data_IF_788853469747
#
_entry.id   IF_788853469747
#
_cell.length_a   1.000
_cell.length_b   1.000
_cell.length_c   1.000
_cell.angle_alpha   90.00
_cell.angle_beta   90.00
_cell.angle_gamma   90.00
#
_symmetry.space_group_name_H-M   'P 1'
#
loop_
_entity.id
_entity.type
_entity.pdbx_description
1 polymer ?
#
# COMPACT_ATOMS: atom_id res chain seq x y z
N UNK A 1 13.67 -0.81 29.51
CA UNK A 1 13.75 -2.04 28.37
C UNK A 1 15.13 -2.05 27.83
N UNK A 2 15.37 -3.60 27.93
CA UNK A 2 16.54 -3.68 27.19
C UNK A 2 16.09 -3.46 25.05
N UNK A 3 17.43 -3.40 24.56
CA UNK A 3 17.75 -2.82 23.62
C UNK A 3 16.41 -4.06 22.39
N UNK A 4 16.63 -5.19 22.79
CA UNK A 4 16.08 -6.29 22.26
C UNK A 4 14.65 -6.20 22.38
N UNK A 5 14.12 -5.68 23.31
CA UNK A 5 12.87 -5.68 23.81
C UNK A 5 12.08 -4.57 23.34
N UNK A 6 12.90 -3.41 23.67
CA UNK A 6 11.95 -2.15 22.98
C UNK A 6 12.08 -2.19 21.35
N UNK A 7 12.68 -2.62 20.64
CA UNK A 7 12.84 -3.38 18.88
C UNK A 7 11.71 -4.10 18.96
N UNK A 8 11.41 -5.01 19.33
CA UNK A 8 10.45 -6.49 19.28
C UNK A 8 9.51 -5.40 19.81
N UNK A 9 9.23 -4.86 20.41
CA UNK A 9 8.08 -3.78 20.86
C UNK A 9 7.46 -2.98 20.01
N UNK A 10 8.53 -2.41 19.29
CA UNK A 10 8.24 -1.47 17.74
C UNK A 10 7.61 -2.26 16.84
N UNK A 11 8.15 -3.50 16.65
CA UNK A 11 7.53 -4.17 15.61
C UNK A 11 5.71 -4.62 15.79
N UNK A 12 5.95 -4.42 16.98
CA UNK A 12 4.37 -5.69 17.33
C UNK A 12 3.67 -4.06 16.85
N UNK A 13 4.03 -2.40 17.41
CA UNK A 13 3.11 -1.59 16.94
C UNK A 13 3.07 -1.29 15.69
N UNK A 14 4.19 -1.55 15.18
CA UNK A 14 3.84 -1.20 13.23
C UNK A 14 3.07 -2.40 13.08
N UNK A 15 2.97 -3.45 13.53
CA UNK A 15 2.08 -4.80 12.82
C UNK A 15 0.51 -4.01 12.96
N UNK A 16 0.23 -3.68 14.23
CA UNK A 16 -1.16 -3.15 14.66
C UNK A 16 -1.53 -1.97 13.46
N UNK A 17 -0.52 -1.38 13.41
CA UNK A 17 -0.46 0.22 12.92
C UNK A 17 -0.98 -0.40 11.36
N UNK A 18 -0.03 -1.06 10.73
CA UNK A 18 -0.28 -1.26 9.27
C UNK A 18 -1.81 -2.19 9.19
N UNK A 19 -1.89 -3.03 9.78
CA UNK A 19 -3.15 -3.78 9.57
C UNK A 19 -4.40 -2.53 9.88
N UNK A 20 -4.55 -1.88 11.02
CA UNK A 20 -5.54 -1.27 11.28
C UNK A 20 -5.60 0.29 10.01
N UNK A 21 -4.64 0.63 9.66
CA UNK A 21 -4.39 1.86 8.39
C UNK A 21 -4.76 1.08 6.96
N UNK A 22 -4.33 -0.04 6.94
CA UNK A 22 -5.07 -0.88 5.39
C UNK A 22 -6.13 -0.94 5.52
N UNK A 23 -7.13 -1.31 6.70
CA UNK A 23 -8.78 -1.54 6.80
C UNK A 23 -9.56 0.02 6.68
N UNK A 24 -8.93 0.78 7.68
CA UNK A 24 -9.31 2.61 7.46
C UNK A 24 -9.08 2.76 5.67
N UNK A 25 -8.13 2.41 5.10
CA UNK A 25 -7.92 3.01 3.89
C UNK A 25 -8.69 2.43 2.52
N UNK A 26 -9.02 1.41 3.01
CA UNK A 26 -10.14 0.42 2.22
C UNK A 26 -11.80 1.10 2.45
N UNK A 27 -12.00 2.02 3.55
CA UNK A 27 -13.40 2.60 3.76
C UNK A 27 -13.07 4.59 3.04
N UNK A 28 -12.16 4.52 2.30
CA UNK A 28 -11.92 5.88 2.11
C UNK A 28 -12.48 6.26 0.31
N UNK A 29 -12.31 7.05 -0.09
CA UNK A 29 -12.43 7.37 -1.27
C UNK A 29 -11.10 8.92 -1.69
N UNK A 30 -10.45 8.47 -2.87
CA UNK A 30 -9.50 9.13 -3.22
C UNK A 30 -9.71 9.56 -4.41
N UNK A 31 -9.29 10.64 -4.69
CA UNK A 31 -8.96 11.37 -5.89
C UNK A 31 -6.86 11.46 -6.26
N UNK A 32 -6.57 11.52 -7.16
CA UNK A 32 -5.26 11.63 -7.75
C UNK A 32 -4.61 12.28 -6.56
N UNK A 33 -4.89 13.55 -6.21
CA UNK A 33 -3.95 14.26 -5.11
C UNK A 33 -4.26 13.72 -3.86
N UNK A 34 -5.13 13.06 -3.68
CA UNK A 34 -5.57 11.92 -2.15
C UNK A 34 -4.33 10.48 -2.14
N UNK A 35 -4.43 10.34 -3.59
CA UNK A 35 -3.59 8.95 -3.60
C UNK A 35 -1.98 9.99 -3.26
N UNK A 36 -1.74 11.20 -4.18
CA UNK A 36 -0.36 11.73 -3.91
C UNK A 36 0.34 12.02 -2.49
N UNK A 37 -1.04 12.35 -1.35
CA UNK A 37 -0.65 13.13 0.07
C UNK A 37 -0.50 11.44 0.60
N UNK A 38 -1.68 10.47 0.50
CA UNK A 38 -1.23 9.18 0.94
C UNK A 38 -0.08 8.49 0.80
N UNK A 39 0.47 8.75 -0.43
CA UNK A 39 2.10 8.26 -0.61
C UNK A 39 2.96 9.05 0.05
N UNK A 40 2.82 10.17 0.20
CA UNK A 40 3.56 11.01 1.13
C UNK A 40 3.43 10.36 2.53
N UNK A 41 2.37 10.37 3.25
CA UNK A 41 1.94 9.58 3.95
C UNK A 41 2.69 8.60 4.65
N UNK A 42 2.57 7.58 3.52
CA UNK A 42 3.17 6.30 3.69
C UNK A 42 4.64 5.94 3.73
N UNK A 43 5.15 6.70 3.22
CA UNK A 43 6.52 7.23 2.95
C UNK A 43 7.36 8.22 4.27
N UNK A 44 6.89 8.69 5.19
CA UNK A 44 6.58 9.46 6.06
C UNK A 44 6.54 8.34 7.26
N UNK A 45 5.35 7.77 7.97
CA UNK A 45 5.74 6.29 8.61
C UNK A 45 6.58 5.74 8.40
N UNK A 46 7.40 4.98 7.29
CA UNK A 46 8.23 4.33 7.32
C UNK A 46 9.14 4.35 8.16
N UNK A 47 9.58 5.94 7.06
CA UNK A 47 11.09 6.48 8.05
C UNK A 47 11.03 6.42 9.24
N UNK A 48 9.69 6.97 9.88
CA UNK A 48 9.79 7.53 11.15
C UNK A 48 10.26 5.92 12.00
N UNK A 49 9.44 5.29 11.52
CA UNK A 49 9.99 3.55 12.10
C UNK A 49 11.07 2.90 11.97
N UNK A 50 11.97 3.43 11.02
CA UNK A 50 13.30 3.14 10.41
C UNK A 50 13.89 3.72 11.61
N UNK A 51 13.37 4.82 11.86
CA UNK A 51 14.38 5.33 12.61
C UNK A 51 14.40 5.14 14.28
N UNK A 52 13.20 4.75 14.62
CA UNK A 52 13.08 4.10 15.92
C UNK A 52 13.63 2.28 15.87
N UNK A 53 13.86 1.45 14.82
CA UNK A 53 14.00 0.17 14.91
C UNK A 53 15.71 0.26 14.29
N UNK A 54 16.24 -1.09 14.85
CA UNK A 54 17.64 -1.58 14.42
C UNK A 54 17.12 -2.50 13.29
N UNK A 55 16.10 -3.02 13.14
CA UNK A 55 15.95 -4.14 11.85
C UNK A 55 15.11 -3.23 11.10
N UNK A 56 15.69 -3.62 9.88
CA UNK A 56 14.68 -3.55 8.78
C UNK A 56 13.10 -3.51 8.77
N UNK A 57 12.42 -2.58 8.84
CA UNK A 57 10.77 -2.67 9.21
C UNK A 57 9.83 -2.58 7.56
N UNK A 58 10.38 -1.97 6.40
CA UNK A 58 9.88 -1.91 5.19
C UNK A 58 8.94 -2.71 4.52
N UNK A 59 9.15 -4.08 4.79
CA UNK A 59 8.47 -5.05 4.49
C UNK A 59 7.29 -5.57 5.30
N UNK A 60 6.99 -4.79 6.59
CA UNK A 60 6.31 -4.67 7.22
C UNK A 60 4.57 -3.56 6.24
N UNK A 61 5.04 -2.89 5.01
CA UNK A 61 4.77 -1.91 5.07
C UNK A 61 4.39 -1.90 3.34
N UNK A 62 4.74 -3.05 2.73
CA UNK A 62 4.55 -3.42 1.53
C UNK A 62 3.45 -3.58 0.96
N UNK A 63 2.28 -4.00 1.42
CA UNK A 63 0.71 -3.90 1.14
C UNK A 63 0.41 -2.34 1.09
N UNK A 64 0.63 -1.47 1.93
CA UNK A 64 0.16 -0.43 2.10
C UNK A 64 0.92 0.74 1.02
N UNK A 65 2.32 0.06 0.82
CA UNK A 65 2.89 0.86 -0.43
C UNK A 65 2.40 0.26 -1.54
N UNK A 66 2.16 -0.91 -2.32
CA UNK A 66 1.38 -1.53 -3.44
C UNK A 66 0.01 -0.65 -2.81
N UNK A 67 -0.81 -0.04 -2.14
CA UNK A 67 -2.25 0.40 -2.13
C UNK A 67 -1.73 1.44 -2.52
N UNK A 68 -0.83 2.31 -2.15
CA UNK A 68 -0.63 3.61 -2.26
C UNK A 68 0.05 3.91 -4.09
N UNK A 69 0.64 3.29 -4.24
CA UNK A 69 1.20 2.76 -5.62
C UNK A 69 0.15 3.14 -7.10
N UNK A 70 -0.80 1.65 -6.24
CA UNK A 70 -1.93 2.12 -7.32
C UNK A 70 -3.26 2.75 -6.93
N UNK A 71 -3.34 3.23 -6.08
CA UNK A 71 -3.70 5.15 -6.02
C UNK A 71 -3.65 6.20 -6.74
N UNK A 72 -1.81 6.03 -7.29
CA UNK A 72 -1.25 6.96 -7.48
C UNK A 72 -1.14 6.89 -9.42
N UNK A 73 -1.86 5.60 -9.64
CA UNK A 73 -1.91 5.68 -10.99
C UNK A 73 -2.85 6.76 -11.86
N UNK A 74 -2.23 6.80 -13.11
CA UNK A 74 -3.25 8.04 -13.68
C UNK A 74 -4.11 7.08 -14.67
N UNK A 75 -4.30 6.05 -14.87
CA UNK A 75 -5.49 5.58 -15.50
C UNK A 75 -5.33 4.06 -15.02
N UNK A 76 -6.87 3.36 -15.12
CA UNK A 76 -6.64 1.84 -14.53
C UNK A 76 -5.78 1.06 -15.42
N UNK A 77 -5.51 0.75 -16.31
CA UNK A 77 -4.74 0.31 -17.38
C UNK A 77 -3.86 0.32 -16.73
N UNK A 78 -2.95 1.05 -16.18
CA UNK A 78 -1.43 0.78 -15.91
C UNK A 78 -0.99 0.01 -14.42
N UNK A 79 -1.82 -0.71 -14.11
CA UNK A 79 -1.84 -1.51 -13.41
C UNK A 79 -0.65 -3.08 -14.66
N UNK A 80 -1.60 -2.76 -15.30
CA UNK A 80 -0.64 -3.78 -16.34
C UNK A 80 0.39 -3.66 -16.85
N UNK A 81 1.18 -2.97 -16.77
CA UNK A 81 2.45 -2.61 -16.95
C UNK A 81 3.33 -3.04 -15.53
N UNK A 82 2.81 -3.47 -14.31
CA UNK A 82 3.06 -3.77 -13.14
C UNK A 82 2.99 -4.88 -12.89
N UNK A 83 1.86 -5.78 -13.40
CA UNK A 83 1.44 -7.16 -13.42
C UNK A 83 1.92 -8.34 -14.04
N UNK A 84 1.53 -9.64 -13.23
CA UNK A 84 1.88 -10.96 -13.88
C UNK A 84 3.70 -10.68 -14.31
N UNK A 85 3.41 -11.27 -15.64
CA UNK A 85 4.90 -11.10 -16.44
C UNK A 85 5.40 -9.97 -16.37
N UNK A 86 4.92 -8.42 -16.10
CA UNK A 86 5.81 -7.56 -16.12
C UNK A 86 5.99 -6.74 -15.01
N UNK A 87 5.68 -7.56 -13.46
CA UNK A 87 5.74 -7.26 -11.96
C UNK A 87 7.50 -6.99 -12.35
N UNK A 88 7.98 -7.44 -13.45
CA UNK A 88 9.85 -7.17 -12.94
C UNK A 88 10.42 -7.95 -11.66
N UNK A 89 10.88 -7.01 -10.86
CA UNK A 89 11.49 -7.05 -9.81
C UNK A 89 9.80 -7.42 -8.57
N UNK A 90 9.21 -6.87 -8.45
CA UNK A 90 7.99 -6.66 -8.02
C UNK A 90 7.27 -7.43 -7.83
N UNK A 91 7.19 -8.16 -6.15
CA UNK A 91 6.23 -9.26 -5.83
C UNK A 91 5.00 -8.38 -5.28
N UNK A 92 4.25 -8.67 -5.70
CA UNK A 92 2.94 -8.14 -5.18
C UNK A 92 2.23 -9.26 -4.13
N UNK A 93 1.76 -8.57 -3.19
CA UNK A 93 1.33 -8.95 -2.18
C UNK A 93 -0.31 -9.37 -1.91
N UNK A 94 -0.72 -8.23 -2.81
CA UNK A 94 -1.86 -7.91 -3.20
C UNK A 94 -3.14 -9.01 -4.10
N UNK A 95 -3.75 -9.91 -3.92
CA UNK A 95 -4.51 -10.39 -5.06
C UNK A 95 -5.32 -9.47 -5.90
N UNK A 96 -5.61 -10.31 -6.92
CA UNK A 96 -6.37 -9.83 -7.98
C UNK A 96 -7.75 -9.09 -7.90
N UNK A 97 -8.41 -9.43 -6.55
CA UNK A 97 -9.38 -9.28 -6.05
C UNK A 97 -8.88 -8.10 -5.37
N UNK A 98 -7.98 -7.82 -4.51
CA UNK A 98 -8.05 -6.75 -3.49
C UNK A 98 -7.33 -5.35 -4.53
N UNK A 99 -6.78 -5.74 -5.65
CA UNK A 99 -6.15 -4.51 -6.68
C UNK A 99 -7.22 -4.23 -7.07
N UNK A 100 -8.37 -5.07 -7.52
CA UNK A 100 -9.70 -4.10 -8.35
C UNK A 100 -10.33 -3.46 -6.82
N UNK A 101 -10.34 -3.55 -5.94
CA UNK A 101 -11.24 -3.48 -4.74
C UNK A 101 -10.28 -2.17 -4.37
N UNK A 102 -9.03 -2.03 -4.49
CA UNK A 102 -7.97 -0.87 -4.61
C UNK A 102 -8.30 0.14 -5.53
N UNK A 103 -8.28 0.22 -6.52
CA UNK A 103 -8.68 0.56 -7.80
C UNK A 103 -9.72 1.38 -8.07
N UNK A 104 -11.02 0.52 -7.14
CA UNK A 104 -12.01 0.89 -7.36
C UNK A 104 -12.42 2.05 -5.92
N UNK A 105 -11.34 2.46 -5.43
CA UNK A 105 -11.19 3.50 -4.16
C UNK A 105 -11.35 5.01 -4.67
N UNK A 106 -10.72 4.93 -5.91
CA UNK A 106 -10.46 5.76 -7.00
C UNK A 106 -11.98 6.42 -7.43
N UNK A 107 -12.16 7.75 -6.90
CA UNK A 107 -13.54 8.36 -7.63
C UNK A 107 -13.83 8.68 -9.34
N UNK A 108 -12.59 8.52 -9.74
CA UNK A 108 -12.71 8.89 -10.95
C UNK A 108 -12.17 7.54 -11.95
N UNK A 109 -12.03 6.33 -11.61
CA UNK A 109 -11.84 5.43 -11.87
C UNK A 109 -13.53 4.43 -12.67
N UNK A 110 -13.96 4.73 -13.95
CA UNK A 110 -14.65 3.79 -14.13
C UNK A 110 -14.83 2.15 -13.69
N UNK A 111 -15.85 1.66 -12.93
CA UNK A 111 -16.27 0.32 -12.64
C UNK A 111 -15.67 -0.73 -13.51
N UNK A 112 -16.31 -0.73 -14.68
CA UNK A 112 -16.62 -1.29 -15.76
C UNK A 112 -15.37 -1.46 -16.67
N UNK A 113 -14.16 -0.57 -16.41
CA UNK A 113 -13.05 -0.58 -16.86
C UNK A 113 -11.83 -1.49 -16.11
N UNK A 114 -12.60 -1.51 -14.51
CA UNK A 114 -11.79 -2.28 -13.72
C UNK A 114 -12.10 -3.56 -14.01
N UNK A 115 -13.30 -3.15 -14.21
CA UNK A 115 -13.74 -4.88 -14.30
C UNK A 115 -13.13 -5.92 -15.38
N UNK A 116 -13.05 -4.87 -16.77
CA UNK A 116 -12.77 -5.65 -17.97
C UNK A 116 -11.18 -6.14 -17.81
N UNK A 117 -10.14 -5.39 -16.69
CA UNK A 117 -9.03 -5.98 -16.31
C UNK A 117 -9.18 -7.49 -16.44
N UNK A 118 -7.60 -8.00 -17.22
CA UNK A 118 -7.70 -8.98 -17.07
C UNK A 118 -6.01 -9.72 -15.83
N UNK A 119 -6.07 -9.15 -14.69
CA UNK A 119 -5.22 -9.61 -13.86
C UNK A 119 -5.21 -10.94 -13.02
#
# INVERSE_FOLDING_TARGET
MTSNNYDSFVHLIIDFIVKRLEVIMMQKRFSQLGGLQLDKEVRSLINHFSEMSQRPVRDKFSRLSQMSTILNFERVSEILDFWGDNAGHLTWLLTPAEVRRVLGLRIDFRPEAIAALRL
#
